data_IF_133738796954
#
_entry.id   IF_133738796954
#
_cell.length_a   1.000
_cell.length_b   1.000
_cell.length_c   1.000
_cell.angle_alpha   90.00
_cell.angle_beta   90.00
_cell.angle_gamma   90.00
#
_symmetry.space_group_name_H-M   'P 1'
#
loop_
_entity.id
_entity.type
_entity.pdbx_description
1 polymer ?
#
# COMPACT_ATOMS: atom_id res chain seq x y z
N UNK A 1 8.73 11.52 4.53
CA UNK A 1 10.54 11.34 4.19
C UNK A 1 10.72 10.11 4.25
N UNK A 2 11.77 9.43 3.23
CA UNK A 2 12.26 8.10 3.17
C UNK A 2 13.05 7.72 3.89
N UNK A 3 14.76 8.35 3.92
CA UNK A 3 15.64 8.69 4.86
C UNK A 3 15.03 9.64 5.48
N UNK A 4 16.03 9.99 6.87
CA UNK A 4 15.47 10.89 7.92
C UNK A 4 16.04 12.56 7.73
N UNK A 5 15.68 12.81 8.03
CA UNK A 5 16.40 14.96 7.74
C UNK A 5 17.76 14.62 8.50
N UNK A 6 17.62 14.12 9.57
CA UNK A 6 18.83 13.85 10.66
C UNK A 6 20.14 12.64 10.06
N UNK A 7 19.62 12.25 9.12
CA UNK A 7 20.77 10.85 8.30
C UNK A 7 21.12 11.45 7.13
N UNK A 8 19.97 12.55 6.43
CA UNK A 8 21.07 13.11 5.11
C UNK A 8 20.05 14.44 4.85
N UNK A 9 20.39 15.73 5.53
CA UNK A 9 19.80 16.89 5.16
C UNK A 9 19.63 17.16 3.76
N UNK A 10 20.77 17.20 2.67
CA UNK A 10 20.27 17.26 1.78
C UNK A 10 19.58 16.82 1.17
N UNK A 11 18.63 15.73 1.09
CA UNK A 11 17.62 14.81 0.53
C UNK A 11 16.55 15.26 0.82
N UNK A 12 16.01 16.18 2.15
CA UNK A 12 15.03 16.57 2.74
C UNK A 12 13.91 16.95 1.80
N UNK A 13 13.76 18.13 0.74
CA UNK A 13 13.10 17.95 -0.34
C UNK A 13 13.43 17.32 -1.26
N UNK A 14 13.67 16.33 -1.55
CA UNK A 14 14.49 15.22 -2.76
C UNK A 14 13.60 14.75 -2.55
N UNK A 15 12.28 14.88 -4.16
CA UNK A 15 11.21 14.07 -4.68
C UNK A 15 11.34 12.46 -4.20
N UNK A 16 12.24 11.93 -4.59
CA UNK A 16 12.40 10.36 -4.37
C UNK A 16 12.25 10.10 -2.98
N UNK A 17 12.98 11.24 -1.92
CA UNK A 17 13.01 10.99 -0.56
C UNK A 17 11.74 11.29 0.07
N UNK A 18 10.80 11.88 -0.45
CA UNK A 18 9.38 11.76 -0.29
C UNK A 18 8.59 10.77 -0.90
N UNK A 19 8.07 10.11 0.46
CA UNK A 19 6.52 9.11 0.06
C UNK A 19 5.60 9.60 0.60
N UNK A 20 4.56 9.90 0.15
CA UNK A 20 3.09 10.44 0.64
C UNK A 20 2.61 9.82 1.62
N UNK A 21 2.46 10.54 2.74
CA UNK A 21 1.91 10.49 4.02
C UNK A 21 0.42 10.44 3.92
N UNK A 22 0.07 9.30 4.54
CA UNK A 22 -1.55 9.46 4.68
C UNK A 22 -2.11 9.79 5.93
N UNK A 23 -1.37 10.39 6.57
CA UNK A 23 -1.74 11.26 7.68
C UNK A 23 -1.65 12.85 8.10
N UNK A 24 -2.56 13.47 8.10
CA UNK A 24 -2.66 14.85 8.61
C UNK A 24 -1.47 14.64 10.02
N UNK A 25 -0.55 15.56 9.80
CA UNK A 25 0.42 15.92 10.87
C UNK A 25 -0.14 16.53 12.33
N UNK A 26 -1.73 17.23 11.94
CA UNK A 26 -2.20 17.68 13.09
C UNK A 26 -3.06 17.34 13.56
N UNK A 27 -4.11 16.49 12.83
CA UNK A 27 -4.94 15.63 13.60
C UNK A 27 -5.32 14.47 13.74
N UNK A 28 -4.76 13.84 12.71
CA UNK A 28 -4.52 12.23 12.51
C UNK A 28 -3.66 11.76 13.19
N UNK A 29 -2.42 12.40 13.29
CA UNK A 29 -1.10 12.03 14.01
C UNK A 29 -1.31 11.78 15.97
N UNK A 30 -2.28 13.30 16.07
CA UNK A 30 -2.68 13.24 17.38
C UNK A 30 -3.61 12.57 18.15
N UNK A 31 -5.14 12.25 17.34
CA UNK A 31 -5.59 11.12 17.56
C UNK A 31 -5.16 9.50 17.60
N UNK A 32 -4.46 9.14 16.85
CA UNK A 32 -3.50 7.88 17.08
C UNK A 32 -2.89 7.50 17.87
N UNK A 33 -1.97 8.75 18.37
CA UNK A 33 -1.48 8.98 19.80
C UNK A 33 -2.32 8.63 20.78
N UNK A 34 -2.96 9.21 20.76
CA UNK A 34 -3.69 9.32 21.86
C UNK A 34 -5.00 7.97 22.06
N UNK A 35 -5.02 7.49 21.07
CA UNK A 35 -5.88 5.84 21.00
C UNK A 35 -4.63 4.88 21.27
N UNK A 36 -3.73 5.62 21.01
CA UNK A 36 -2.28 4.20 21.52
C UNK A 36 -2.03 3.38 20.06
N UNK A 37 -2.62 3.72 19.20
CA UNK A 37 -1.67 3.12 17.84
C UNK A 37 -0.83 3.19 17.63
N UNK A 38 -0.08 2.23 16.77
CA UNK A 38 1.55 2.42 16.79
C UNK A 38 1.30 2.94 15.94
N UNK A 39 2.30 4.24 15.12
CA UNK A 39 2.26 4.79 13.80
C UNK A 39 2.92 4.45 13.35
N UNK A 40 2.78 4.52 11.63
CA UNK A 40 3.19 4.00 10.33
C UNK A 40 3.90 5.32 9.89
N UNK A 41 4.22 4.63 8.47
CA UNK A 41 4.90 5.49 7.01
C UNK A 41 6.47 5.74 7.78
N UNK A 42 5.72 7.47 7.19
CA UNK A 42 6.99 7.91 7.61
C UNK A 42 7.17 8.61 9.51
N UNK A 43 6.53 8.05 9.88
CA UNK A 43 6.65 8.51 11.73
C UNK A 43 6.45 7.06 12.43
N UNK A 44 6.61 5.87 11.97
CA UNK A 44 7.01 5.06 12.36
C UNK A 44 8.37 4.69 13.28
N UNK A 45 8.13 4.19 14.79
CA UNK A 45 9.11 4.31 15.16
C UNK A 45 10.53 3.74 15.25
N UNK A 46 10.61 2.65 14.05
CA UNK A 46 11.46 1.89 13.25
C UNK A 46 12.35 2.89 12.57
N UNK A 47 11.97 3.83 12.07
CA UNK A 47 12.64 5.49 11.10
C UNK A 47 13.38 6.03 12.70
N UNK A 48 13.08 5.86 13.69
CA UNK A 48 14.04 6.52 14.51
C UNK A 48 15.62 6.15 14.68
N UNK A 49 16.06 5.59 13.91
CA UNK A 49 17.47 4.52 13.74
C UNK A 49 17.86 5.01 12.70
N UNK A 50 17.40 5.71 11.32
CA UNK A 50 17.87 5.90 10.41
C UNK A 50 16.89 4.97 9.43
N UNK A 51 17.19 4.98 7.83
CA UNK A 51 16.69 3.71 6.86
C UNK A 51 18.26 3.46 6.14
N UNK A 52 18.21 1.99 5.88
CA UNK A 52 19.02 1.42 4.42
C UNK A 52 18.40 1.38 3.81
N UNK A 53 19.17 2.23 2.89
CA UNK A 53 18.62 2.54 1.67
C UNK A 53 18.39 1.39 0.42
N UNK A 54 19.68 0.20 0.46
CA UNK A 54 20.06 -0.82 -0.19
C UNK A 54 18.84 -1.53 0.06
N UNK A 55 17.89 -1.64 1.51
CA UNK A 55 17.23 -2.77 2.08
C UNK A 55 15.90 -2.25 2.07
N UNK A 56 15.82 -1.03 1.54
CA UNK A 56 14.13 -0.35 1.64
C UNK A 56 14.11 -0.34 0.27
N UNK A 57 12.58 -1.03 -0.08
CA UNK A 57 11.89 -0.97 -1.18
C UNK A 57 11.34 0.47 -1.70
N UNK A 58 11.43 1.27 -2.32
CA UNK A 58 11.14 2.68 -2.62
C UNK A 58 9.75 2.14 -3.68
N UNK A 59 8.89 3.14 -3.19
CA UNK A 59 7.76 3.50 -4.20
C UNK A 59 7.91 3.96 -5.45
N UNK A 60 9.20 4.51 -5.74
CA UNK A 60 9.29 5.17 -6.52
C UNK A 60 10.38 4.10 -7.34
N UNK A 61 10.89 3.30 -7.02
CA UNK A 61 11.03 1.87 -7.92
C UNK A 61 9.82 1.35 -9.04
N UNK A 62 10.92 0.73 -9.84
CA UNK A 62 9.96 0.36 -11.49
C UNK A 62 9.59 -1.32 -10.21
N UNK A 63 8.18 -1.46 -10.72
CA UNK A 63 7.63 -2.40 -10.53
C UNK A 63 8.09 -3.14 -9.07
N UNK A 64 7.77 -1.45 -7.92
CA UNK A 64 8.00 -2.07 -6.21
C UNK A 64 6.93 -2.68 -5.86
N UNK A 65 5.43 -3.06 -6.56
CA UNK A 65 4.32 -3.68 -6.15
C UNK A 65 4.64 -5.53 -5.86
N UNK A 66 5.68 -5.69 -6.81
CA UNK A 66 5.78 -7.11 -6.80
C UNK A 66 6.29 -8.04 -5.21
N UNK A 67 6.89 -6.94 -4.28
CA UNK A 67 7.40 -7.15 -3.19
C UNK A 67 6.47 -7.22 -2.34
N UNK A 68 5.33 -6.77 -2.69
CA UNK A 68 4.24 -7.43 -1.83
C UNK A 68 2.77 -7.86 -1.90
N UNK A 69 2.56 -8.69 -1.06
CA UNK A 69 1.16 -9.54 -1.03
C UNK A 69 0.03 -8.70 -0.03
N UNK A 70 -0.64 -8.98 -0.28
CA UNK A 70 -2.26 -8.72 0.61
C UNK A 70 -2.76 -9.67 0.78
N UNK A 71 -3.09 -9.45 2.24
CA UNK A 71 -3.45 -10.77 2.63
C UNK A 71 -5.60 -10.51 3.04
N UNK A 72 -6.38 -11.45 2.99
CA UNK A 72 -7.87 -11.20 3.74
C UNK A 72 -7.77 -10.62 4.59
N UNK A 73 -6.98 -10.85 5.80
CA UNK A 73 -6.77 -10.49 6.98
C UNK A 73 -6.07 -9.07 7.38
N UNK A 74 -5.73 -8.37 6.38
CA UNK A 74 -5.27 -6.87 6.08
C UNK A 74 -4.20 -6.74 6.07
N UNK A 75 -3.18 -7.90 6.34
CA UNK A 75 -1.68 -8.15 6.41
C UNK A 75 -1.16 -7.94 4.96
N UNK A 76 -0.28 -6.89 4.99
CA UNK A 76 1.40 -6.86 4.53
C UNK A 76 1.94 -7.88 3.85
N UNK A 77 2.66 -9.15 3.11
CA UNK A 77 3.81 -9.77 3.31
C UNK A 77 4.75 -9.33 2.21
N UNK A 78 5.41 -10.45 2.47
CA UNK A 78 6.87 -10.45 0.97
C UNK A 78 5.89 -11.43 0.02
N UNK A 79 5.62 -11.46 -1.08
CA UNK A 79 4.61 -11.59 -2.01
C UNK A 79 6.00 -13.08 -2.33
N UNK A 80 5.20 -13.96 -3.34
CA UNK A 80 5.49 -15.34 -3.30
C UNK A 80 6.57 -15.21 -4.56
N UNK A 81 7.68 -16.14 -4.22
CA UNK A 81 8.15 -16.49 -5.80
C UNK A 81 9.58 -15.14 -5.56
N UNK A 82 9.55 -14.49 -4.59
CA UNK A 82 10.96 -13.91 -4.21
C UNK A 82 11.90 -14.10 -3.82
N UNK A 83 13.25 -13.89 -4.27
CA UNK A 83 14.26 -14.52 -3.91
C UNK A 83 14.70 -14.10 -2.28
N UNK A 84 15.51 -14.85 -1.46
CA UNK A 84 15.96 -14.26 -0.65
C UNK A 84 16.23 -13.30 0.01
N UNK A 85 17.01 -12.74 -0.83
CA UNK A 85 17.69 -11.06 -0.62
C UNK A 85 16.06 -10.37 -0.91
N UNK A 86 15.29 -10.27 -2.01
CA UNK A 86 14.16 -9.38 -2.35
C UNK A 86 12.97 -9.78 -0.71
N UNK A 87 13.16 -10.73 -0.20
CA UNK A 87 12.03 -11.09 0.85
C UNK A 87 12.60 -10.32 2.12
N UNK A 88 13.72 -10.16 2.78
CA UNK A 88 14.82 -9.50 3.38
C UNK A 88 14.27 -8.08 3.34
N UNK A 89 13.93 -7.69 2.01
CA UNK A 89 13.93 -6.11 1.59
C UNK A 89 12.67 -5.66 1.38
N UNK A 90 11.29 -6.67 1.51
CA UNK A 90 10.30 -6.46 1.53
C UNK A 90 10.00 -6.39 2.76
N UNK A 91 10.31 -7.85 3.92
CA UNK A 91 10.29 -7.85 5.41
C UNK A 91 10.81 -6.16 6.13
N UNK A 92 11.90 -5.70 5.52
CA UNK A 92 12.41 -4.60 6.28
C UNK A 92 11.73 -3.60 5.93
N UNK A 93 11.16 -3.22 4.93
CA UNK A 93 9.99 -2.05 4.33
C UNK A 93 8.87 -2.43 5.32
N UNK A 94 8.34 -3.46 5.02
CA UNK A 94 6.99 -3.48 5.73
C UNK A 94 7.14 -3.26 7.59
N UNK A 95 8.37 -3.69 8.00
CA UNK A 95 9.02 -3.59 9.33
C UNK A 95 9.33 -1.97 9.65
N UNK A 96 10.35 -1.60 8.62
CA UNK A 96 10.54 0.04 8.77
C UNK A 96 9.37 0.93 9.15
N UNK A 97 8.34 0.95 8.11
CA UNK A 97 7.42 1.62 7.95
C UNK A 97 5.93 0.98 8.42
N UNK A 98 5.78 0.05 9.43
CA UNK A 98 4.99 -0.81 10.43
C UNK A 98 3.95 -0.84 9.58
N UNK A 99 3.93 -1.54 8.16
CA UNK A 99 2.96 -1.51 7.13
C UNK A 99 1.69 -2.28 7.97
N UNK A 100 1.63 -3.54 8.53
CA UNK A 100 0.86 -3.98 9.46
C UNK A 100 0.72 -2.82 10.85
N UNK A 101 0.92 -1.93 11.27
CA UNK A 101 -0.04 -1.27 12.18
C UNK A 101 -1.35 -1.71 12.81
N UNK A 102 -2.39 -1.96 13.78
CA UNK A 102 -3.06 -2.62 13.71
C UNK A 102 -4.29 -1.55 13.52
N UNK A 103 -4.24 -0.58 13.43
CA UNK A 103 -5.03 0.52 12.42
C UNK A 103 -4.64 0.08 10.81
N UNK A 104 -3.97 0.10 10.19
CA UNK A 104 -3.89 0.08 8.58
C UNK A 104 -4.02 -1.40 8.70
N UNK A 105 -4.35 -2.66 9.23
CA UNK A 105 -4.59 -3.72 9.22
C UNK A 105 -6.20 -4.07 8.89
N UNK A 106 -6.52 -3.06 10.37
CA UNK A 106 -8.63 -3.03 10.68
C UNK A 106 -8.59 -2.35 9.07
N UNK A 107 -7.88 -1.46 8.81
CA UNK A 107 -8.63 -0.52 7.55
C UNK A 107 -8.68 -1.56 6.44
N UNK A 108 -7.70 -2.15 6.10
CA UNK A 108 -7.46 -3.32 4.82
C UNK A 108 -8.27 -4.39 5.00
N UNK A 109 -8.41 -4.74 6.16
CA UNK A 109 -9.25 -6.25 6.53
C UNK A 109 -10.97 -5.72 6.17
N UNK A 110 -11.16 -4.55 7.09
CA UNK A 110 -12.81 -3.90 6.56
C UNK A 110 -12.65 -3.87 5.27
N UNK A 111 -12.15 -3.38 4.11
CA UNK A 111 -11.92 -3.16 3.20
C UNK A 111 -12.22 -4.42 2.37
N UNK A 112 -11.42 -5.51 2.39
CA UNK A 112 -11.54 -6.66 2.00
C UNK A 112 -13.01 -7.83 1.90
N UNK A 113 -12.75 -7.12 3.33
CA UNK A 113 -14.62 -7.79 3.44
C UNK A 113 -15.46 -7.15 2.48
N UNK A 114 -15.39 -6.22 2.44
CA UNK A 114 -16.29 -5.34 1.50
C UNK A 114 -16.39 -5.66 0.44
N UNK A 115 -14.80 -6.05 -0.61
CA UNK A 115 -14.74 -6.16 -1.48
C UNK A 115 -15.35 -7.87 -1.91
N UNK A 116 -14.99 -8.44 -0.89
CA UNK A 116 -15.47 -10.06 -0.65
C UNK A 116 -17.50 -10.27 -1.00
N UNK A 117 -17.60 -9.15 -0.12
CA UNK A 117 -19.47 -9.53 -0.09
C UNK A 117 -20.21 -8.53 -1.61
N UNK A 118 -19.31 -8.00 -2.35
CA UNK A 118 -19.43 -6.93 -3.55
C UNK A 118 -19.23 -8.38 -4.68
N UNK A 119 -18.24 -8.80 -4.55
CA UNK A 119 -17.94 -9.75 -5.23
C UNK A 119 -18.77 -11.18 -5.22
N UNK A 120 -19.00 -11.51 -4.63
CA UNK A 120 -19.95 -12.83 -4.29
C UNK A 120 -21.61 -12.72 -4.82
N UNK A 121 -21.84 -10.87 -4.29
CA UNK A 121 -23.19 -10.53 -4.91
C UNK A 121 -23.39 -10.54 -6.34
N UNK A 122 -22.28 -10.16 -6.79
CA UNK A 122 -21.75 -9.89 -8.35
C UNK A 122 -22.05 -11.59 -9.34
N UNK A 123 -21.66 -12.22 -8.12
CA UNK A 123 -21.57 -13.84 -8.66
C UNK A 123 -22.83 -14.31 -8.73
N UNK A 124 -23.16 -14.08 -7.73
CA UNK A 124 -25.07 -14.49 -7.09
C UNK A 124 -25.69 -14.07 -8.66
N UNK A 125 -25.63 -12.91 -8.55
CA UNK A 125 -26.58 -12.11 -9.84
C UNK A 125 -25.91 -12.42 -11.39
N UNK A 126 -24.82 -13.13 -11.57
CA UNK A 126 -24.17 -13.10 -12.96
C UNK A 126 -23.84 -11.41 -13.39
N UNK A 127 -23.48 -10.67 -12.62
CA UNK A 127 -22.80 -9.68 -13.21
C UNK A 127 -21.77 -9.45 -13.35
N UNK A 128 -21.28 -8.68 -14.07
CA UNK A 128 -19.44 -8.38 -14.62
C UNK A 128 -18.50 -8.31 -13.48
N UNK A 129 -17.57 -9.12 -13.30
CA UNK A 129 -16.62 -8.32 -12.60
C UNK A 129 -15.25 -7.81 -12.88
N UNK A 130 -15.58 -7.47 -14.04
CA UNK A 130 -14.72 -6.88 -15.01
C UNK A 130 -15.16 -5.32 -14.69
N UNK A 131 -16.18 -4.87 -14.70
CA UNK A 131 -17.42 -3.77 -14.57
C UNK A 131 -17.07 -3.39 -12.34
N UNK A 132 -17.21 -4.17 -12.13
CA UNK A 132 -16.62 -4.01 -10.54
C UNK A 132 -15.09 -3.72 -10.43
N UNK A 133 -14.21 -4.48 -10.52
CA UNK A 133 -13.10 -4.25 -10.69
C UNK A 133 -12.78 -2.87 -11.02
N UNK A 134 -13.22 -2.36 -12.30
CA UNK A 134 -13.11 -0.92 -13.34
C UNK A 134 -13.78 -0.33 -12.35
N UNK A 135 -14.47 0.19 -11.14
CA UNK A 135 -14.80 0.92 -10.38
C UNK A 135 -14.15 1.26 -9.46
N UNK A 136 -12.96 0.73 -9.09
CA UNK A 136 -12.02 0.93 -8.19
C UNK A 136 -10.12 0.80 -8.55
N UNK A 137 -10.31 0.42 -9.83
CA UNK A 137 -9.30 0.24 -10.63
C UNK A 137 -9.05 1.69 -11.49
N UNK A 138 -9.89 1.91 -12.03
CA UNK A 138 -9.83 2.76 -13.27
C UNK A 138 -9.96 4.50 -12.46
N UNK A 139 -8.73 5.30 -13.00
CA UNK A 139 -8.22 6.30 -12.12
C UNK A 139 -9.92 7.47 -12.46
N UNK A 140 -9.96 8.43 -11.44
CA UNK A 140 -11.42 8.89 -11.58
C UNK A 140 -10.55 10.51 -11.81
N UNK A 141 -10.22 10.98 -12.72
CA UNK A 141 -9.52 12.30 -13.15
C UNK A 141 -7.85 11.61 -13.09
N UNK A 142 -7.25 12.16 -12.00
CA UNK A 142 -6.30 11.80 -11.75
C UNK A 142 -5.84 11.44 -10.00
N UNK A 143 -6.66 10.72 -9.40
CA UNK A 143 -6.73 10.06 -8.66
C UNK A 143 -6.84 8.69 -8.33
N UNK A 144 -6.04 7.67 -7.97
CA UNK A 144 -6.44 6.22 -7.52
C UNK A 144 -7.57 6.09 -6.47
N UNK A 145 -8.33 4.88 -6.22
CA UNK A 145 -9.09 5.05 -5.46
C UNK A 145 -8.53 4.10 -4.21
N UNK A 146 -8.64 4.41 -2.65
CA UNK A 146 -8.52 4.04 -1.77
C UNK A 146 -7.58 2.88 -1.65
N UNK A 147 -7.30 2.28 -1.02
CA UNK A 147 -6.90 0.98 -1.17
C UNK A 147 -6.53 0.30 -2.64
N UNK A 148 -6.19 0.94 -3.74
CA UNK A 148 -6.13 0.42 -4.53
C UNK A 148 -4.90 -0.91 -5.33
N UNK A 149 -3.83 -0.62 -4.27
CA UNK A 149 -2.99 -1.74 -4.47
C UNK A 149 -3.67 -3.37 -3.81
N UNK A 150 -4.36 -3.56 -2.72
CA UNK A 150 -5.07 -4.32 -2.45
C UNK A 150 -6.41 -5.16 -3.17
N UNK A 151 -7.22 -3.49 -3.88
CA UNK A 151 -8.09 -3.69 -4.26
C UNK A 151 -7.52 -4.77 -5.95
N UNK A 152 -6.21 -4.04 -6.13
CA UNK A 152 -5.60 -4.79 -7.70
C UNK A 152 -5.24 -6.28 -7.11
N UNK A 153 -4.87 -6.41 -6.02
CA UNK A 153 -4.33 -8.12 -5.15
C UNK A 153 -5.35 -8.73 -5.78
N UNK A 154 -6.70 -8.21 -4.77
CA UNK A 154 -7.75 -9.11 -4.80
C UNK A 154 -8.45 -9.19 -5.64
N UNK A 155 -9.11 -8.25 -7.26
CA UNK A 155 -9.37 -8.95 -8.15
C UNK A 155 -8.31 -10.09 -9.50
N UNK A 156 -7.05 -10.04 -8.81
CA UNK A 156 -5.91 -10.38 -9.84
C UNK A 156 -5.79 -10.49 -11.10
N UNK A 157 -5.90 -11.37 -12.30
CA UNK A 157 -6.22 -11.26 -13.85
C UNK A 157 -7.29 -10.23 -13.88
N UNK A 158 -8.11 -10.33 -13.26
CA UNK A 158 -9.23 -9.22 -13.77
C UNK A 158 -8.97 -7.73 -13.49
N UNK A 159 -8.12 -7.71 -12.97
CA UNK A 159 -7.18 -6.03 -12.21
C UNK A 159 -6.34 -6.39 -13.49
N UNK A 160 -5.56 -6.69 -13.92
CA UNK A 160 -4.74 -6.48 -14.87
C UNK A 160 -5.30 -6.28 -16.33
N UNK A 161 -6.34 -7.30 -16.55
CA UNK A 161 -6.95 -6.93 -17.85
C UNK A 161 -7.51 -5.47 -18.28
N UNK A 162 -8.55 -5.05 -16.89
CA UNK A 162 -9.19 -4.17 -16.48
C UNK A 162 -7.92 -3.06 -17.00
N UNK A 163 -6.80 -2.86 -16.26
CA UNK A 163 -5.89 -1.75 -16.44
C UNK A 163 -5.48 -1.55 -17.65
N UNK A 164 -4.93 -2.68 -18.19
CA UNK A 164 -4.43 -2.99 -19.38
C UNK A 164 -5.02 -2.14 -20.68
N UNK A 165 -6.61 -2.45 -20.39
CA UNK A 165 -7.44 -1.90 -21.58
C UNK A 165 -7.80 -0.86 -21.26
N UNK A 166 -7.58 -0.04 -20.13
CA UNK A 166 -7.10 1.62 -20.12
C UNK A 166 -6.36 2.19 -20.44
N UNK A 167 -4.75 1.52 -20.11
CA UNK A 167 -3.94 1.76 -20.57
C UNK A 167 -3.77 2.46 -21.97
N UNK A 168 -4.27 1.60 -22.43
CA UNK A 168 -4.34 1.89 -24.34
C UNK A 168 -5.02 3.05 -24.50
N UNK A 169 -5.99 3.90 -23.50
CA UNK A 169 -7.03 4.83 -24.12
C UNK A 169 -6.44 6.51 -23.62
N UNK A 170 -4.95 5.93 -22.97
CA UNK A 170 -4.17 7.39 -22.85
C UNK A 170 -3.23 7.69 -23.68
#
# INVERSE_FOLDING_TARGET
HVENKSQNPQRTFDYNNLAACALDSQSDLEVLKIQGAEVFGGHASGKSKGVDMARFVSCHMPDCSRFFAYLSDGRVVPADGLSPEEVDRAEYTIGLLNLNSPYLQGLRQSWWDELEALFEEHVNQNMSLHCLAGIDLIPVGANLSQFFSITRNFFGGIAEEVLEQEAGRW
#
